data_IF_854162076935
#
_entry.id   IF_854162076935
#
_cell.length_a   1.000
_cell.length_b   1.000
_cell.length_c   1.000
_cell.angle_alpha   90.00
_cell.angle_beta   90.00
_cell.angle_gamma   90.00
#
_symmetry.space_group_name_H-M   'P 1'
#
loop_
_entity.id
_entity.type
_entity.pdbx_description
1 polymer ?
#
# COMPACT_ATOMS: atom_id res chain seq x y z
N UNK A 1 -23.65 -10.94 24.10
CA UNK A 1 -24.03 -10.93 22.93
C UNK A 1 -22.48 -10.90 22.00
N UNK A 2 -22.52 -11.66 21.13
CA UNK A 2 -21.12 -11.76 20.30
C UNK A 2 -21.73 -10.71 19.26
N UNK A 3 -20.41 -9.72 18.53
CA UNK A 3 -20.80 -8.59 17.30
C UNK A 3 -21.25 -9.79 15.83
N UNK A 4 -20.52 -10.82 16.54
CA UNK A 4 -21.27 -11.51 14.92
C UNK A 4 -22.44 -11.96 14.73
N UNK A 5 -23.23 -12.15 15.87
CA UNK A 5 -24.91 -12.66 15.75
C UNK A 5 -25.35 -11.37 15.43
N UNK A 6 -24.89 -10.14 15.94
CA UNK A 6 -25.77 -8.94 15.55
C UNK A 6 -25.31 -8.83 13.86
N UNK A 7 -24.14 -9.25 13.34
CA UNK A 7 -23.28 -8.86 11.92
C UNK A 7 -24.28 -9.70 11.02
N UNK A 8 -24.39 -11.09 11.31
CA UNK A 8 -25.45 -11.95 11.06
C UNK A 8 -26.97 -11.30 10.47
N UNK A 9 -27.47 -10.57 12.02
CA UNK A 9 -28.82 -10.40 11.35
C UNK A 9 -29.00 -9.00 11.01
N UNK A 10 -27.86 -8.66 10.58
CA UNK A 10 -28.03 -6.89 9.90
C UNK A 10 -27.67 -7.16 8.42
N UNK A 11 -27.02 -8.44 7.81
CA UNK A 11 -26.66 -9.19 6.65
C UNK A 11 -27.92 -9.43 6.20
N UNK A 12 -28.57 -10.44 6.70
CA UNK A 12 -29.87 -10.99 6.84
C UNK A 12 -31.13 -9.94 6.25
N UNK A 13 -31.19 -9.06 7.31
CA UNK A 13 -32.05 -7.65 7.16
C UNK A 13 -31.84 -6.75 5.83
N UNK A 14 -30.33 -7.01 5.26
CA UNK A 14 -30.34 -6.09 4.39
C UNK A 14 -30.08 -7.10 2.91
N UNK A 15 -30.13 -8.51 3.15
CA UNK A 15 -30.51 -9.33 1.93
C UNK A 15 -32.18 -9.33 1.04
N UNK A 16 -33.20 -9.58 2.07
CA UNK A 16 -34.45 -8.70 2.04
C UNK A 16 -34.79 -7.80 1.01
N UNK A 17 -33.82 -6.78 1.19
CA UNK A 17 -34.11 -5.53 0.33
C UNK A 17 -33.78 -5.98 -0.97
N UNK A 18 -34.54 -5.33 -1.94
CA UNK A 18 -34.49 -5.38 -3.38
C UNK A 18 -32.86 -4.24 -3.95
N UNK A 19 -32.82 -3.58 -3.36
CA UNK A 19 -32.00 -2.85 -3.73
C UNK A 19 -31.50 -2.13 -2.38
N UNK A 20 -30.89 -2.55 -1.52
CA UNK A 20 -30.27 -1.68 -0.51
C UNK A 20 -29.35 -0.46 -0.64
N UNK A 21 -30.18 1.10 0.02
CA UNK A 21 -28.76 1.88 -0.24
C UNK A 21 -27.82 1.75 0.89
N UNK A 22 -26.74 3.13 0.83
CA UNK A 22 -25.99 3.16 1.89
C UNK A 22 -26.96 3.60 3.41
N UNK A 23 -27.89 4.49 3.32
CA UNK A 23 -28.63 4.70 4.11
C UNK A 23 -29.43 3.60 5.12
N UNK A 24 -29.21 2.84 4.15
CA UNK A 24 -29.97 1.50 4.95
C UNK A 24 -29.45 0.78 5.69
N UNK A 25 -27.94 0.76 5.02
CA UNK A 25 -26.27 -0.24 5.71
C UNK A 25 -26.75 0.72 7.32
N UNK A 26 -26.68 1.68 7.32
CA UNK A 26 -26.65 2.64 8.29
C UNK A 26 -27.76 2.31 9.49
N UNK A 27 -29.08 3.00 9.14
CA UNK A 27 -30.48 2.46 9.39
C UNK A 27 -30.69 0.93 10.09
N UNK A 28 -30.02 0.42 9.59
CA UNK A 28 -30.13 -1.49 10.14
C UNK A 28 -29.18 -1.29 11.04
N UNK A 29 -28.01 -1.20 10.99
CA UNK A 29 -26.86 -0.83 11.68
C UNK A 29 -27.88 -0.59 13.12
N UNK A 30 -28.11 0.83 13.20
CA UNK A 30 -28.27 1.47 14.20
C UNK A 30 -29.93 0.48 15.46
N UNK A 31 -30.67 0.25 14.38
CA UNK A 31 -31.81 -0.74 14.45
C UNK A 31 -31.22 -1.99 15.25
N UNK A 32 -30.39 -3.13 14.73
CA UNK A 32 -29.92 -3.90 15.23
C UNK A 32 -29.14 -3.74 16.39
N UNK A 33 -28.37 -2.62 16.10
CA UNK A 33 -27.47 -2.48 17.77
C UNK A 33 -28.51 -1.86 18.93
N UNK A 34 -29.85 -0.87 18.75
CA UNK A 34 -30.17 -0.79 19.65
C UNK A 34 -31.26 -1.95 20.30
N UNK A 35 -31.71 -3.21 19.71
CA UNK A 35 -32.57 -4.46 19.55
C UNK A 35 -31.28 -5.22 20.50
N UNK A 36 -30.30 -4.91 20.06
CA UNK A 36 -29.78 -6.26 20.90
C UNK A 36 -28.61 -5.57 22.06
N UNK A 37 -28.89 -4.21 22.44
CA UNK A 37 -28.07 -3.26 23.48
C UNK A 37 -26.28 -3.29 23.26
N UNK A 38 -26.03 -3.30 22.35
CA UNK A 38 -24.60 -3.21 21.97
C UNK A 38 -23.50 -1.91 22.35
N UNK A 39 -22.71 -2.44 23.04
CA UNK A 39 -21.60 -1.05 22.88
C UNK A 39 -21.49 -0.28 21.63
N UNK A 40 -21.04 -0.73 20.73
CA UNK A 40 -20.74 -0.18 19.52
C UNK A 40 -21.71 -0.59 18.24
N UNK A 41 -21.12 0.13 17.26
CA UNK A 41 -21.88 -0.27 15.85
C UNK A 41 -20.73 -0.89 15.00
N UNK A 42 -21.57 -2.19 14.40
CA UNK A 42 -20.17 -2.95 13.82
C UNK A 42 -19.70 -1.78 12.44
N UNK A 43 -18.28 -2.15 12.42
CA UNK A 43 -18.30 -1.90 10.78
C UNK A 43 -18.41 -2.61 10.04
N UNK A 44 -18.25 -1.84 8.52
CA UNK A 44 -18.77 -2.44 7.49
C UNK A 44 -17.42 -3.00 7.12
N UNK A 45 -16.56 -3.11 7.33
CA UNK A 45 -15.81 -4.56 7.11
C UNK A 45 -16.11 -5.92 8.18
N UNK A 46 -16.33 -5.25 9.33
CA UNK A 46 -16.70 -6.49 9.96
C UNK A 46 -18.03 -6.98 9.58
N UNK A 47 -18.50 -6.64 8.57
CA UNK A 47 -20.13 -7.28 8.09
C UNK A 47 -19.73 -8.05 6.58
N UNK A 48 -18.49 -6.70 6.08
CA UNK A 48 -18.14 -7.64 5.01
C UNK A 48 -17.63 -8.97 5.22
N UNK A 49 -16.52 -9.21 6.28
CA UNK A 49 -16.07 -10.41 7.13
C UNK A 49 -17.32 -11.69 7.11
N UNK A 50 -18.30 -10.92 7.51
CA UNK A 50 -19.47 -11.86 7.89
C UNK A 50 -20.52 -12.66 7.12
N UNK A 51 -20.02 -12.27 5.62
CA UNK A 51 -20.49 -12.74 4.48
C UNK A 51 -20.25 -14.04 4.24
N UNK A 52 -21.33 -14.64 3.34
CA UNK A 52 -21.32 -16.26 3.17
C UNK A 52 -21.39 -16.07 1.63
N UNK A 53 -20.97 -17.46 1.12
CA UNK A 53 -21.01 -16.91 -0.70
C UNK A 53 -21.95 -17.60 -0.91
N UNK A 54 -22.55 -16.34 -2.13
CA UNK A 54 -23.70 -15.65 -2.80
C UNK A 54 -24.99 -14.49 -2.31
N UNK A 55 -23.28 -13.73 -1.16
CA UNK A 55 -23.96 -12.29 -0.39
C UNK A 55 -23.15 -11.51 -0.95
N UNK A 56 -22.37 -11.83 -2.55
CA UNK A 56 -21.32 -10.76 -2.41
C UNK A 56 -22.34 -9.53 -2.93
N UNK A 57 -23.63 -9.58 -3.72
CA UNK A 57 -23.98 -8.64 -3.72
C UNK A 57 -23.96 -7.27 -2.61
N UNK A 58 -24.28 -7.57 -1.80
CA UNK A 58 -23.86 -6.50 -0.56
C UNK A 58 -22.87 -5.76 -0.13
N UNK A 59 -21.57 -6.62 -1.03
CA UNK A 59 -20.28 -5.95 -1.21
C UNK A 59 -20.14 -4.67 -2.21
N UNK A 60 -21.26 -3.49 -2.75
CA UNK A 60 -21.72 -3.32 -3.71
C UNK A 60 -21.51 -1.75 -2.57
N UNK A 61 -22.19 -2.07 -1.55
CA UNK A 61 -23.42 -0.96 -0.43
C UNK A 61 -22.24 -1.02 0.23
N UNK A 62 -21.62 -2.17 0.98
CA UNK A 62 -20.76 -1.75 1.82
C UNK A 62 -19.74 -1.25 1.96
N UNK A 63 -18.87 -1.25 0.65
CA UNK A 63 -17.41 -0.31 -0.05
C UNK A 63 -18.35 0.89 0.42
N UNK A 64 -17.54 1.86 0.77
CA UNK A 64 -17.53 3.05 1.56
C UNK A 64 -16.66 3.75 0.58
N UNK A 65 -15.84 3.81 -0.29
CA UNK A 65 -15.56 4.51 -1.38
C UNK A 65 -15.74 3.16 -3.19
N UNK A 66 -16.76 3.32 -3.93
CA UNK A 66 -16.30 3.00 -5.11
C UNK A 66 -15.52 3.49 -6.00
N UNK A 67 -14.14 3.47 -5.53
CA UNK A 67 -12.81 3.59 -6.11
C UNK A 67 -12.90 2.42 -7.58
N UNK A 68 -13.06 2.70 -8.33
CA UNK A 68 -12.65 2.50 -9.65
C UNK A 68 -11.30 2.70 -9.64
N UNK A 69 -10.53 1.59 -9.54
CA UNK A 69 -9.43 1.65 -10.55
C UNK A 69 -9.42 1.42 -11.46
N UNK A 70 -9.51 1.87 -12.39
CA UNK A 70 -9.96 2.34 -14.05
C UNK A 70 -9.35 1.63 -14.65
N UNK A 71 -8.30 1.04 -14.22
CA UNK A 71 -7.29 -0.10 -14.69
C UNK A 71 -7.28 -2.10 -14.31
N UNK A 72 -8.52 -1.94 -12.89
CA UNK A 72 -8.49 -2.88 -11.92
C UNK A 72 -6.74 -3.32 -11.14
N UNK A 73 -5.87 -2.41 -11.65
CA UNK A 73 -4.59 -2.53 -10.73
C UNK A 73 -4.87 -1.81 -9.31
N UNK A 74 -4.09 -2.27 -8.64
CA UNK A 74 -4.25 -2.24 -6.91
C UNK A 74 -3.09 -1.57 -6.97
N UNK A 75 -2.58 -0.14 -6.19
CA UNK A 75 -1.47 0.48 -5.94
C UNK A 75 -1.14 -0.14 -4.56
N UNK A 76 -0.15 -0.56 -4.12
CA UNK A 76 0.28 -1.02 -3.23
C UNK A 76 1.76 -0.09 -2.79
N UNK A 77 1.71 0.92 -2.07
CA UNK A 77 2.72 1.73 -1.55
C UNK A 77 3.41 1.02 -0.21
N UNK A 78 4.94 1.17 0.01
CA UNK A 78 5.40 0.57 0.77
C UNK A 78 6.88 1.86 1.08
N UNK A 79 7.45 1.85 2.24
CA UNK A 79 8.25 2.45 2.32
C UNK A 79 9.73 1.89 2.94
N UNK A 80 10.60 2.26 2.35
CA UNK A 80 12.13 1.46 2.91
C UNK A 80 12.27 2.32 4.43
N UNK A 81 13.62 2.01 4.79
CA UNK A 81 14.15 2.11 6.37
C UNK A 81 14.95 3.51 6.30
N UNK A 82 14.47 4.64 6.82
CA UNK A 82 15.18 6.09 6.60
C UNK A 82 16.58 5.89 6.64
N UNK A 83 17.28 6.39 5.80
CA UNK A 83 18.85 6.20 4.76
C UNK A 83 18.80 7.68 5.12
N UNK A 84 19.73 8.06 5.31
CA UNK A 84 20.56 9.57 5.57
C UNK A 84 20.31 9.50 3.47
N UNK A 85 20.49 10.95 3.80
CA UNK A 85 20.56 11.79 2.09
C UNK A 85 22.04 11.66 1.25
N UNK A 86 21.94 10.80 -0.09
CA UNK A 86 23.26 10.93 -0.45
C UNK A 86 24.02 12.11 -0.42
N UNK A 87 23.20 13.26 -0.03
CA UNK A 87 24.05 14.69 -0.41
C UNK A 87 24.70 14.88 1.19
N UNK A 88 25.81 15.41 1.70
CA UNK A 88 26.23 16.02 3.21
C UNK A 88 24.97 16.28 3.70
N UNK A 89 24.40 17.86 3.23
CA UNK A 89 23.25 17.88 3.30
C UNK A 89 21.94 17.68 2.44
N UNK A 90 21.10 17.58 3.15
CA UNK A 90 19.46 17.61 2.68
C UNK A 90 19.38 18.92 1.67
N UNK A 91 18.19 18.92 0.65
CA UNK A 91 17.97 20.34 0.07
C UNK A 91 17.01 20.77 0.97
N UNK A 92 17.36 22.33 1.38
CA UNK A 92 16.58 23.43 2.08
C UNK A 92 15.41 22.62 2.48
N UNK A 93 14.20 22.38 2.02
CA UNK A 93 12.83 22.10 2.02
C UNK A 93 12.70 20.60 2.52
N UNK A 94 13.50 20.07 2.61
CA UNK A 94 13.54 17.96 2.99
C UNK A 94 13.04 18.02 4.15
N UNK A 95 11.71 17.41 4.52
CA UNK A 95 11.08 17.48 5.70
C UNK A 95 11.66 16.36 6.51
N UNK A 96 12.10 15.10 5.97
CA UNK A 96 12.54 14.11 6.32
C UNK A 96 13.42 13.83 6.77
N UNK A 97 14.03 12.23 6.87
CA UNK A 97 15.32 11.52 6.96
C UNK A 97 15.42 11.46 8.33
N UNK A 98 16.48 10.19 8.82
CA UNK A 98 17.00 9.55 9.92
C UNK A 98 16.82 10.71 11.22
N UNK A 99 17.06 11.90 11.18
CA UNK A 99 17.35 12.83 12.78
C UNK A 99 15.53 12.75 12.68
N UNK A 100 14.51 12.75 11.90
CA UNK A 100 13.27 13.71 12.08
C UNK A 100 12.12 11.96 12.12
N UNK A 101 12.88 10.47 12.27
CA UNK A 101 12.24 9.46 12.01
C UNK A 101 11.35 9.12 11.11
N UNK A 102 11.44 9.44 9.65
CA UNK A 102 10.73 9.07 8.50
C UNK A 102 11.92 9.18 7.29
N UNK A 103 11.27 8.24 6.25
CA UNK A 103 12.30 8.78 4.82
C UNK A 103 12.68 9.85 4.78
N UNK A 104 13.73 9.82 3.44
CA UNK A 104 14.17 11.28 3.15
C UNK A 104 12.71 11.78 1.84
N UNK A 105 12.55 13.28 2.14
CA UNK A 105 11.18 13.82 1.33
C UNK A 105 9.90 13.67 2.12
N UNK A 106 9.72 12.58 3.34
CA UNK A 106 8.42 12.56 4.00
C UNK A 106 8.22 13.27 5.46
N UNK A 107 7.31 13.24 5.78
CA UNK A 107 6.72 14.10 7.25
C UNK A 107 6.34 12.82 7.87
N UNK A 108 6.28 11.77 7.79
CA UNK A 108 6.30 11.06 8.94
C UNK A 108 5.02 10.60 9.02
N UNK A 109 3.48 11.12 8.34
CA UNK A 109 2.33 11.31 8.89
C UNK A 109 1.64 11.09 7.39
N UNK A 110 2.07 10.55 6.53
CA UNK A 110 1.52 9.98 5.45
C UNK A 110 0.90 8.54 5.54
N UNK A 111 0.01 7.75 4.98
CA UNK A 111 -0.35 6.93 5.39
C UNK A 111 0.38 5.35 4.59
N UNK A 112 1.11 5.82 4.05
CA UNK A 112 2.50 4.91 3.57
C UNK A 112 3.27 4.54 4.52
N UNK A 113 3.95 6.06 5.12
CA UNK A 113 4.98 6.53 6.03
C UNK A 113 4.39 6.10 7.27
N UNK A 114 3.60 6.10 7.90
CA UNK A 114 2.79 5.77 8.99
C UNK A 114 2.75 4.02 8.98
N UNK A 115 2.29 3.60 7.95
CA UNK A 115 2.45 2.04 7.81
C UNK A 115 4.05 1.16 7.61
N UNK A 116 4.83 1.92 7.49
CA UNK A 116 6.08 1.72 7.62
C UNK A 116 6.29 1.95 9.09
N UNK A 117 6.47 2.75 10.12
CA UNK A 117 6.32 2.82 11.23
C UNK A 117 6.12 1.86 12.01
N UNK A 118 4.79 1.65 11.79
CA UNK A 118 4.16 0.41 11.98
C UNK A 118 4.63 -1.04 12.26
N UNK A 119 5.22 -0.84 11.03
CA UNK A 119 5.74 -2.42 10.93
C UNK A 119 7.44 -2.55 10.60
N UNK A 120 8.09 -1.38 11.38
CA UNK A 120 9.36 -1.05 11.33
C UNK A 120 9.82 -1.38 9.96
N UNK A 121 9.31 -0.75 8.85
CA UNK A 121 9.98 -0.60 7.88
C UNK A 121 10.09 -2.29 6.99
N UNK A 122 9.60 -3.02 7.65
CA UNK A 122 9.55 -4.52 7.29
C UNK A 122 9.16 -4.44 5.73
N UNK A 123 9.31 -4.81 4.70
CA UNK A 123 9.09 -5.26 3.30
C UNK A 123 7.56 -6.11 3.38
N UNK A 124 7.83 -7.04 3.69
CA UNK A 124 7.05 -8.63 4.15
C UNK A 124 5.90 -7.78 4.62
N UNK A 125 6.22 -7.60 5.58
CA UNK A 125 4.74 -6.83 6.34
C UNK A 125 4.12 -5.58 6.37
N UNK A 126 4.79 -5.00 5.51
CA UNK A 126 3.88 -3.76 4.66
C UNK A 126 2.99 -3.62 4.10
N UNK A 127 3.67 -4.91 2.42
CA UNK A 127 2.92 -5.38 1.28
C UNK A 127 1.63 -6.74 2.26
N UNK A 128 2.25 -7.27 3.07
CA UNK A 128 0.83 -8.10 3.47
C UNK A 128 -0.04 -7.61 4.38
N UNK A 129 0.18 -6.42 4.93
CA UNK A 129 -0.86 -5.32 6.20
C UNK A 129 -1.67 -4.87 4.84
N UNK A 130 -0.96 -4.43 3.66
CA UNK A 130 -2.01 -3.59 3.18
C UNK A 130 -2.86 -4.73 2.28
N UNK A 131 -2.39 -5.47 1.76
CA UNK A 131 -3.29 -6.43 0.85
C UNK A 131 -4.15 -6.53 1.76
N UNK A 132 -4.07 -7.41 2.97
CA UNK A 132 -5.38 -8.01 4.30
C UNK A 132 -6.02 -6.38 4.24
N UNK A 133 -5.37 -4.88 4.23
CA UNK A 133 -6.16 -4.52 4.81
C UNK A 133 -7.52 -4.04 3.55
N UNK A 134 -6.72 -4.08 2.12
CA UNK A 134 -7.62 -3.38 0.99
C UNK A 134 -9.02 -4.90 0.79
N UNK A 135 -8.42 -6.09 1.25
CA UNK A 135 -9.67 -7.56 1.25
C UNK A 135 -10.29 -7.27 2.31
N UNK A 136 -10.09 -6.59 3.54
CA UNK A 136 -10.73 -6.57 4.39
C UNK A 136 -12.01 -5.57 4.43
N UNK A 137 -11.83 -5.07 3.58
CA UNK A 137 -12.76 -3.36 3.02
C UNK A 137 -13.54 -3.97 1.74
N UNK A 138 -13.33 -5.30 1.43
CA UNK A 138 -13.63 -5.56 0.06
C UNK A 138 -13.03 -5.46 -1.34
N UNK A 139 -12.12 -4.66 -1.32
CA UNK A 139 -11.00 -4.36 -2.97
C UNK A 139 -10.61 -5.82 -3.25
N UNK A 140 -10.70 -6.09 -4.29
CA UNK A 140 -9.81 -7.13 -5.01
C UNK A 140 -8.66 -6.54 -4.93
N UNK A 141 -7.33 -7.80 -4.66
CA UNK A 141 -6.12 -7.86 -4.71
C UNK A 141 -5.59 -8.81 -5.98
N UNK A 142 -5.80 -8.57 -6.91
CA UNK A 142 -5.38 -9.79 -7.84
C UNK A 142 -4.37 -9.43 -8.95
N UNK A 143 -4.79 -8.20 -9.07
CA UNK A 143 -3.25 -7.22 -9.76
C UNK A 143 -2.74 -5.76 -9.13
N UNK A 144 -1.63 -5.88 -9.05
CA UNK A 144 -0.75 -4.50 -7.81
C UNK A 144 0.41 -4.37 -9.01
N UNK A 145 0.01 -2.92 -8.34
CA UNK A 145 1.51 -2.56 -8.83
C UNK A 145 1.99 -1.72 -7.46
N UNK A 146 3.61 -2.28 -7.56
CA UNK A 146 4.18 -1.87 -6.31
C UNK A 146 4.89 -0.36 -6.42
N UNK A 147 5.05 0.40 -5.11
CA UNK A 147 5.31 1.76 -5.43
C UNK A 147 6.09 1.68 -3.96
N UNK A 148 7.44 1.82 -4.20
CA UNK A 148 8.72 1.86 -3.30
C UNK A 148 8.73 3.46 -2.94
N UNK A 149 8.61 3.59 -2.01
CA UNK A 149 9.30 5.27 -1.45
C UNK A 149 9.96 5.07 -0.34
N UNK A 150 10.80 6.37 -0.14
CA UNK A 150 11.81 6.15 0.65
C UNK A 150 13.00 7.62 0.38
N UNK A 151 12.75 8.35 -0.86
CA UNK A 151 13.84 9.37 -1.46
C UNK A 151 14.75 9.15 -2.61
N UNK A 152 15.59 8.73 -2.38
CA UNK A 152 16.89 7.91 -3.40
C UNK A 152 17.23 7.15 -3.35
N UNK A 153 15.98 5.63 -4.34
CA UNK A 153 16.59 4.68 -3.88
C UNK A 153 17.59 3.77 -4.48
N UNK A 154 17.98 4.45 -5.76
CA UNK A 154 19.60 3.98 -6.23
C UNK A 154 20.36 4.76 -5.03
N UNK A 155 20.60 5.59 -4.49
CA UNK A 155 21.68 5.74 -3.27
C UNK A 155 21.50 4.35 -2.26
N UNK A 156 20.35 4.24 -2.15
CA UNK A 156 20.29 2.76 -1.17
C UNK A 156 21.69 1.34 -1.71
N UNK A 157 21.97 0.97 -0.56
CA UNK A 157 23.06 -0.36 -0.56
C UNK A 157 22.44 -1.33 -1.31
N UNK A 158 22.90 -1.62 -2.27
CA UNK A 158 22.70 -2.95 -3.43
C UNK A 158 21.80 -4.06 -2.53
N UNK A 159 22.63 -4.48 -1.93
CA UNK A 159 21.55 -5.30 -1.34
C UNK A 159 20.72 -5.15 -0.41
N UNK A 160 20.01 -4.51 0.30
CA UNK A 160 19.23 -3.80 0.76
C UNK A 160 18.24 -3.77 -0.21
N UNK A 161 18.61 -2.74 -1.46
CA UNK A 161 17.11 -2.95 -2.30
C UNK A 161 16.74 -4.25 -2.99
N UNK A 162 17.84 -5.04 -3.27
CA UNK A 162 17.65 -6.49 -3.57
C UNK A 162 17.21 -7.63 -2.79
N UNK A 163 17.18 -7.30 -1.15
CA UNK A 163 16.52 -7.60 0.03
C UNK A 163 14.91 -7.81 0.08
N UNK A 164 14.66 -5.99 -0.32
CA UNK A 164 13.39 -5.28 -0.48
C UNK A 164 12.44 -5.54 -1.19
N UNK A 165 13.18 -5.89 -2.05
CA UNK A 165 12.19 -6.21 -3.23
C UNK A 165 11.73 -7.38 -3.49
N UNK A 166 12.83 -8.52 -3.32
CA UNK A 166 12.80 -9.69 -3.13
C UNK A 166 11.21 -10.03 -2.15
N UNK A 167 11.65 -9.06 -0.72
CA UNK A 167 10.48 -9.44 0.49
C UNK A 167 9.26 -9.08 -0.10
N UNK A 168 9.13 -7.89 -0.88
CA UNK A 168 7.79 -7.29 -1.19
C UNK A 168 7.04 -8.38 -2.03
N UNK A 169 7.80 -9.23 -3.04
CA UNK A 169 7.56 -9.91 -4.33
C UNK A 169 6.65 -11.25 -3.41
N UNK A 170 7.70 -11.71 -2.35
CA UNK A 170 7.71 -13.40 -1.55
C UNK A 170 6.48 -13.09 -0.44
N UNK A 171 6.01 -11.43 -0.52
CA UNK A 171 4.56 -11.26 0.39
C UNK A 171 3.40 -11.36 -0.44
N UNK A 172 4.13 -10.91 -2.08
CA UNK A 172 2.39 -11.24 -3.03
C UNK A 172 2.11 -13.00 -3.64
N UNK A 173 3.65 -12.94 -3.86
CA UNK A 173 3.51 -14.49 -4.05
C UNK A 173 2.65 -15.54 -2.96
N UNK A 174 2.79 -14.69 -1.65
CA UNK A 174 2.43 -16.03 -0.23
C UNK A 174 3.89 -17.08 -0.22
N UNK A 175 4.74 -17.33 -0.44
CA UNK A 175 5.60 -18.30 -0.52
C UNK A 175 6.91 -17.28 -0.19
N UNK A 176 8.19 -17.84 0.85
CA UNK A 176 9.41 -17.69 0.61
C UNK A 176 9.91 -17.50 -0.52
N UNK A 177 10.84 -17.17 -1.18
CA UNK A 177 11.94 -17.50 -1.87
C UNK A 177 13.25 -17.81 -1.73
N UNK A 178 13.86 -18.20 -2.26
CA UNK A 178 15.78 -18.10 -2.00
C UNK A 178 16.56 -16.98 -1.91
N UNK A 179 16.05 -16.33 -3.16
CA UNK A 179 16.77 -15.25 -3.74
C UNK A 179 15.59 -14.37 -4.52
N UNK A 180 15.95 -13.32 -5.39
CA UNK A 180 15.19 -12.59 -6.26
C UNK A 180 14.74 -13.23 -7.49
N UNK A 181 15.75 -13.51 -8.22
CA UNK A 181 15.25 -14.56 -9.31
C UNK A 181 13.92 -15.23 -8.94
N UNK A 182 14.34 -16.23 -8.56
CA UNK A 182 12.71 -17.42 -7.72
C UNK A 182 11.78 -16.66 -7.75
N UNK A 183 12.03 -15.27 -6.75
CA UNK A 183 11.05 -14.40 -5.98
C UNK A 183 9.99 -13.72 -7.57
N UNK A 184 10.88 -13.53 -8.72
CA UNK A 184 10.74 -13.04 -9.78
C UNK A 184 9.89 -13.99 -10.44
N UNK A 185 10.07 -15.19 -10.75
CA UNK A 185 9.99 -16.50 -11.26
C UNK A 185 8.66 -17.09 -10.54
N UNK A 186 8.54 -16.69 -9.51
CA UNK A 186 7.14 -16.92 -8.70
C UNK A 186 6.25 -16.18 -9.20
N UNK A 187 6.62 -14.96 -9.10
CA UNK A 187 5.52 -14.19 -9.48
C UNK A 187 5.09 -13.94 -11.09
N UNK A 188 5.25 -14.75 -11.82
CA UNK A 188 4.58 -15.15 -12.75
C UNK A 188 3.40 -15.63 -12.63
N UNK A 189 3.16 -16.50 -12.02
CA UNK A 189 2.48 -17.94 -11.36
C UNK A 189 1.81 -17.63 -10.12
N UNK A 190 2.53 -16.26 -10.07
CA UNK A 190 1.35 -16.18 -8.30
C UNK A 190 -0.16 -15.57 -8.72
N UNK A 191 -0.82 -15.60 -7.65
CA UNK A 191 -2.22 -15.80 -8.02
C UNK A 191 -2.49 -13.88 -8.18
N UNK A 192 -1.55 -13.09 -7.42
CA UNK A 192 -1.36 -11.90 -7.28
C UNK A 192 -0.56 -10.95 -8.51
N UNK A 193 -1.14 -10.83 -9.34
CA UNK A 193 -0.20 -10.45 -10.00
C UNK A 193 0.71 -8.70 -9.92
N UNK A 194 2.13 -8.86 -10.58
CA UNK A 194 2.46 -7.86 -10.35
C UNK A 194 3.07 -7.04 -11.47
N UNK A 195 1.80 -5.77 -11.87
CA UNK A 195 1.98 -5.54 -13.38
C UNK A 195 3.09 -4.57 -13.66
N UNK A 196 3.59 -3.82 -12.13
CA UNK A 196 5.23 -3.05 -12.10
C UNK A 196 5.61 -2.60 -10.69
N UNK A 197 6.83 -2.17 -10.90
CA UNK A 197 7.51 -1.84 -9.76
C UNK A 197 7.65 -0.58 -10.07
N UNK A 198 7.47 0.53 -9.09
CA UNK A 198 7.83 2.04 -9.12
C UNK A 198 8.62 2.34 -8.72
N UNK A 199 9.96 3.24 -8.52
CA UNK A 199 10.38 3.46 -7.15
C UNK A 199 10.69 5.03 -7.65
N UNK A 200 10.57 5.49 -6.46
CA UNK A 200 11.29 7.25 -6.97
C UNK A 200 13.12 7.10 -6.81
N UNK A 201 13.66 8.40 -7.63
CA UNK A 201 14.55 8.37 -7.41
C UNK A 201 15.55 10.30 -7.62
N UNK A 202 16.36 10.24 -7.65
CA UNK A 202 17.12 11.72 -7.90
C UNK A 202 17.49 12.00 -9.11
N UNK A 203 17.34 12.88 -10.16
CA UNK A 203 17.72 13.01 -11.50
C UNK A 203 19.63 12.57 -11.28
N UNK A 204 19.91 13.13 -10.57
CA UNK A 204 21.69 13.26 -10.30
C UNK A 204 22.29 11.91 -9.52
N UNK A 205 21.09 11.10 -9.03
CA UNK A 205 21.51 9.52 -8.78
C UNK A 205 21.11 8.68 -9.84
N UNK A 206 20.65 8.71 -10.90
CA UNK A 206 20.50 7.59 -12.00
C UNK A 206 21.02 7.70 -13.33
N UNK A 207 22.19 7.61 -12.63
CA UNK A 207 23.18 7.29 -13.74
C UNK A 207 23.28 5.66 -14.52
N UNK A 208 23.63 5.50 -15.68
CA UNK A 208 23.15 3.84 -16.58
C UNK A 208 23.99 2.68 -15.86
N UNK A 209 24.71 2.45 -15.02
CA UNK A 209 24.59 1.45 -13.77
C UNK A 209 23.92 1.39 -13.03
N UNK A 210 22.97 2.49 -12.52
CA UNK A 210 22.01 2.39 -11.49
C UNK A 210 20.83 2.05 -12.46
N UNK A 211 20.23 2.52 -13.56
CA UNK A 211 19.13 2.19 -14.74
C UNK A 211 19.41 0.35 -14.77
N UNK A 212 20.80 -0.58 -15.05
CA UNK A 212 20.73 -1.61 -15.10
C UNK A 212 20.55 -2.20 -13.72
N UNK A 213 21.02 -2.34 -12.80
CA UNK A 213 20.36 -2.55 -11.68
C UNK A 213 18.73 -2.26 -11.13
N UNK A 214 18.62 -1.70 -11.75
CA UNK A 214 16.77 -1.45 -11.74
C UNK A 214 15.97 -2.05 -12.44
N UNK A 215 16.46 -2.56 -13.63
CA UNK A 215 16.00 -3.85 -14.33
C UNK A 215 16.31 -4.94 -13.84
N UNK A 216 17.59 -5.23 -13.25
CA UNK A 216 17.63 -6.48 -12.47
C UNK A 216 17.18 -6.16 -11.27
N UNK A 217 16.25 -5.39 -10.82
CA UNK A 217 15.10 -5.38 -10.08
C UNK A 217 13.94 -5.60 -10.20
N UNK A 218 13.67 -5.83 -11.26
CA UNK A 218 12.36 -5.69 -12.05
C UNK A 218 11.56 -4.57 -11.92
N UNK A 219 12.55 -3.18 -11.68
CA UNK A 219 11.76 -1.97 -11.90
C UNK A 219 11.31 -1.62 -13.24
N UNK A 220 10.17 -1.42 -13.56
CA UNK A 220 9.18 -0.92 -15.01
C UNK A 220 8.55 0.92 -14.92
N UNK A 221 8.70 1.30 -13.71
CA UNK A 221 8.49 2.76 -13.88
C UNK A 221 9.53 3.66 -12.88
N UNK A 222 10.57 4.48 -13.09
CA UNK A 222 10.99 5.80 -12.53
C UNK A 222 10.47 6.92 -11.90
N UNK A 223 9.79 7.15 -10.96
CA UNK A 223 9.86 8.95 -10.73
C UNK A 223 11.08 9.61 -9.88
N UNK A 224 11.39 10.27 -11.12
CA UNK A 224 12.47 11.46 -11.16
C UNK A 224 11.73 12.79 -10.25
N UNK A 225 12.70 12.92 -8.80
CA UNK A 225 12.21 14.28 -7.94
C UNK A 225 13.20 15.13 -8.86
N UNK A 226 12.27 15.80 -10.13
CA UNK A 226 12.93 17.20 -10.71
C UNK A 226 12.98 17.70 -10.24
N UNK A 227 11.66 18.93 -9.74
CA UNK A 227 11.43 19.77 -8.71
C UNK A 227 11.37 20.79 -9.92
N UNK A 228 12.10 21.40 -10.72
CA UNK A 228 12.58 22.30 -11.31
C UNK A 228 12.78 22.68 -12.58
N UNK A 229 13.44 22.98 -13.30
CA UNK A 229 14.15 22.75 -14.94
C UNK A 229 15.29 24.20 -14.54
N UNK A 230 15.62 25.30 -13.79
CA UNK A 230 16.04 26.38 -13.52
C UNK A 230 17.16 25.69 -12.87
N UNK A 231 18.38 26.02 -12.93
CA UNK A 231 19.78 25.55 -12.12
C UNK A 231 19.92 26.66 -11.36
N UNK A 232 19.68 28.10 -11.24
CA UNK A 232 20.19 28.58 -10.49
C UNK A 232 18.83 28.44 -9.22
N UNK A 233 17.76 28.20 -9.60
CA UNK A 233 16.94 27.90 -8.39
C UNK A 233 17.19 26.52 -7.93
N UNK A 234 18.28 25.38 -8.53
CA UNK A 234 18.40 24.21 -7.66
C UNK A 234 19.55 24.70 -6.85
N UNK A 235 20.99 25.25 -7.90
CA UNK A 235 21.76 26.06 -6.47
C UNK A 235 21.06 26.76 -5.55
N UNK A 236 20.08 27.77 -5.26
CA UNK A 236 19.47 27.89 -4.37
C UNK A 236 19.04 27.55 -3.48
N UNK A 237 18.33 26.07 -3.50
CA UNK A 237 17.64 25.44 -2.38
C UNK A 237 18.32 24.11 -2.57
N UNK A 238 19.96 24.07 -2.65
CA UNK A 238 21.07 23.09 -2.28
C UNK A 238 20.50 21.91 -2.90
N UNK A 239 19.86 21.41 -4.38
CA UNK A 239 19.33 20.38 -4.77
C UNK A 239 20.49 20.45 -6.11
N UNK A 240 20.97 18.60 -6.41
CA UNK A 240 22.08 18.51 -7.15
C UNK A 240 23.10 18.32 -6.51
#
# INVERSE_FOLDING_TARGET
MEMAEASRLIIERLLTMRNPSREDVERIKFEVCRILNLSRIPSNSELIKSLKPGEEKLLEVLKRKKTRTVSGVTVIAVMTAPFPCPKEEPCIYCPGGPSKGSPQSYTGREPATLRGIQYNYDPYKQVIGRVNQLKAIGHPVDKVELIVLGGTHTALPLDYRIWFIKRCLDALNGVESQDLEEAKKLAEKAPIKVSGITVETRPDWCTAGCVDEMLQLGVTRVELGVQTIYEDVYKTINRG
#
